data_IF_998391607025
#
_entry.id   IF_998391607025
#
_cell.length_a   1.000
_cell.length_b   1.000
_cell.length_c   1.000
_cell.angle_alpha   90.00
_cell.angle_beta   90.00
_cell.angle_gamma   90.00
#
_symmetry.space_group_name_H-M   'P 1'
#
loop_
_entity.id
_entity.type
_entity.pdbx_description
1 polymer ?
#
# COMPACT_ATOMS: atom_id res chain seq x y z
N UNK A 1 18.75 -32.18 39.16
CA UNK A 1 17.65 -31.12 38.52
C UNK A 1 17.99 -30.88 37.26
N UNK A 2 16.94 -31.38 36.18
CA UNK A 2 17.30 -31.00 35.19
C UNK A 2 16.42 -29.56 35.16
N UNK A 3 17.69 -28.45 34.30
CA UNK A 3 17.25 -27.18 34.36
C UNK A 3 15.79 -26.96 33.22
N UNK A 4 14.50 -26.46 34.09
CA UNK A 4 12.91 -25.86 33.40
C UNK A 4 13.63 -25.31 31.94
N UNK A 5 14.27 -24.68 31.89
CA UNK A 5 14.35 -23.97 30.55
C UNK A 5 14.70 -24.55 29.58
N UNK A 6 15.60 -25.99 29.71
CA UNK A 6 16.12 -26.22 28.54
C UNK A 6 14.72 -27.13 27.32
N UNK A 7 14.68 -26.11 25.89
CA UNK A 7 13.82 -26.78 25.36
C UNK A 7 14.58 -28.30 25.01
N UNK A 8 13.97 -29.53 24.43
CA UNK A 8 14.26 -30.21 23.79
C UNK A 8 14.44 -30.28 22.33
N UNK A 9 14.05 -29.03 22.29
CA UNK A 9 14.54 -29.35 20.57
C UNK A 9 15.99 -28.92 20.65
N UNK A 10 16.36 -30.10 19.74
CA UNK A 10 18.24 -29.20 19.20
C UNK A 10 17.72 -28.68 18.06
N UNK A 11 18.82 -27.60 18.16
CA UNK A 11 18.57 -26.39 16.68
C UNK A 11 20.09 -26.74 15.92
N UNK A 12 19.56 -27.15 15.09
CA UNK A 12 20.69 -28.15 14.09
C UNK A 12 21.08 -26.80 12.92
N UNK A 13 20.40 -25.88 12.89
CA UNK A 13 20.30 -25.10 12.01
C UNK A 13 20.25 -23.84 11.96
N UNK A 14 20.80 -22.44 11.85
CA UNK A 14 20.47 -21.43 12.07
C UNK A 14 20.27 -20.73 10.53
N UNK A 15 18.97 -20.44 9.73
CA UNK A 15 18.78 -19.87 8.43
C UNK A 15 18.72 -18.49 8.39
N UNK A 16 19.81 -17.89 7.97
CA UNK A 16 19.83 -16.17 7.81
C UNK A 16 19.74 -16.25 6.06
N UNK A 17 18.91 -14.91 5.96
CA UNK A 17 18.29 -14.72 4.80
C UNK A 17 19.97 -14.14 4.10
N UNK A 18 20.18 -14.55 2.80
CA UNK A 18 20.93 -14.19 1.97
C UNK A 18 20.97 -13.09 0.76
N UNK A 19 19.97 -13.24 0.76
CA UNK A 19 19.35 -12.29 -0.14
C UNK A 19 17.10 -11.85 -0.16
N UNK A 20 17.19 -10.52 -1.18
CA UNK A 20 16.01 -10.32 -1.32
C UNK A 20 15.82 -9.39 -2.62
N UNK A 21 14.36 -9.87 -3.22
CA UNK A 21 13.81 -9.22 -3.62
C UNK A 21 12.74 -8.16 -4.02
N UNK A 22 12.26 -7.37 -4.22
CA UNK A 22 10.58 -6.58 -4.02
C UNK A 22 10.57 -5.79 -5.53
N UNK A 23 9.59 -5.59 -5.73
CA UNK A 23 8.79 -4.94 -6.82
C UNK A 23 7.84 -3.87 -6.68
N UNK A 24 8.05 -2.68 -6.86
CA UNK A 24 7.17 -1.63 -6.39
C UNK A 24 6.45 -1.34 -7.90
N UNK A 25 5.11 -1.64 -7.94
CA UNK A 25 3.99 -0.75 -8.94
C UNK A 25 3.29 0.14 -8.53
N UNK A 26 3.58 1.31 -9.04
CA UNK A 26 2.14 1.75 -9.16
C UNK A 26 1.24 1.91 -9.85
N UNK A 27 -0.25 2.52 -9.70
CA UNK A 27 -1.55 2.06 -10.19
C UNK A 27 -1.34 3.07 -11.56
N UNK A 28 -0.77 4.11 -12.02
CA UNK A 28 -0.06 4.67 -12.38
C UNK A 28 1.66 5.23 -12.81
N UNK A 29 1.83 4.61 -14.14
CA UNK A 29 3.89 4.37 -14.24
C UNK A 29 4.11 5.89 -14.17
N UNK A 30 2.95 7.17 -14.95
CA UNK A 30 3.49 8.32 -15.14
C UNK A 30 4.12 8.85 -13.99
N UNK A 31 3.29 8.56 -12.77
CA UNK A 31 3.14 9.37 -11.56
C UNK A 31 4.39 8.64 -10.82
N UNK A 32 4.40 7.56 -10.60
CA UNK A 32 5.60 6.56 -10.08
C UNK A 32 6.59 5.73 -10.65
N UNK A 33 6.97 5.39 -11.82
CA UNK A 33 7.30 4.75 -12.44
C UNK A 33 7.79 3.24 -11.50
N UNK A 34 7.34 1.98 -12.31
CA UNK A 34 8.07 0.90 -11.95
C UNK A 34 9.41 0.80 -11.54
N UNK A 35 9.42 -0.02 -10.38
CA UNK A 35 11.11 0.16 -9.98
C UNK A 35 11.30 -1.47 -9.00
N UNK A 36 12.18 -2.39 -9.60
CA UNK A 36 12.67 -3.39 -9.19
C UNK A 36 13.73 -2.82 -7.95
N UNK A 37 13.97 -3.53 -6.61
CA UNK A 37 14.90 -3.14 -5.60
C UNK A 37 15.34 -4.68 -5.33
N UNK A 38 17.09 -5.39 -5.81
CA UNK A 38 17.21 -6.13 -4.96
C UNK A 38 18.44 -6.31 -3.95
N UNK A 39 18.96 -7.16 -3.16
CA UNK A 39 19.65 -7.18 -2.65
C UNK A 39 20.63 -8.62 -2.31
N UNK A 40 22.13 -8.77 -2.27
CA UNK A 40 22.23 -9.84 -2.13
C UNK A 40 23.63 -9.94 -0.84
N UNK A 41 23.73 -10.34 -0.24
CA UNK A 41 24.96 -10.38 1.44
C UNK A 41 26.29 -10.62 0.56
N UNK A 42 27.13 -9.87 0.61
CA UNK A 42 28.33 -10.08 0.59
C UNK A 42 29.45 -10.75 1.22
N UNK A 43 28.93 -10.79 2.73
CA UNK A 43 29.08 -11.59 3.47
C UNK A 43 28.68 -11.54 4.68
N UNK A 44 28.57 -12.58 5.60
CA UNK A 44 28.13 -13.24 6.94
C UNK A 44 27.53 -12.41 7.60
N UNK A 45 28.19 -10.98 8.08
CA UNK A 45 27.95 -9.89 8.62
C UNK A 45 26.57 -9.14 8.57
N UNK A 46 26.25 -9.09 7.43
CA UNK A 46 24.94 -8.27 6.48
C UNK A 46 23.73 -8.99 7.19
N UNK A 47 22.86 -7.87 8.06
CA UNK A 47 21.79 -8.15 8.58
C UNK A 47 20.96 -8.05 7.35
N UNK A 48 20.64 -8.80 6.61
CA UNK A 48 20.26 -8.81 5.13
C UNK A 48 18.59 -8.39 5.60
N UNK A 49 18.02 -8.99 6.61
CA UNK A 49 16.92 -8.72 7.21
C UNK A 49 16.65 -7.09 7.47
N UNK A 50 17.24 -6.96 8.08
CA UNK A 50 17.34 -5.09 8.44
C UNK A 50 17.50 -4.20 7.54
N UNK A 51 18.44 -4.66 6.26
CA UNK A 51 18.76 -3.75 5.26
C UNK A 51 17.48 -4.19 4.70
N UNK A 52 16.54 -5.16 4.30
CA UNK A 52 15.54 -5.49 3.44
C UNK A 52 14.66 -4.26 4.32
N UNK A 53 14.15 -4.45 5.54
CA UNK A 53 13.17 -3.13 6.00
C UNK A 53 13.32 -1.38 5.52
N UNK A 54 14.75 -1.42 6.02
CA UNK A 54 15.66 -0.06 6.08
C UNK A 54 15.04 0.51 4.41
N UNK A 55 15.41 -0.49 3.62
CA UNK A 55 15.06 -0.04 2.21
C UNK A 55 13.50 -0.19 1.93
N UNK A 56 12.64 -0.82 2.18
CA UNK A 56 11.03 -0.96 2.04
C UNK A 56 10.87 0.30 3.04
N UNK A 57 11.13 0.58 4.22
CA UNK A 57 10.71 1.69 4.52
C UNK A 57 10.70 2.95 4.02
N UNK A 58 12.27 2.87 3.44
CA UNK A 58 12.77 4.39 2.58
C UNK A 58 11.66 4.42 1.24
N UNK A 59 11.33 3.34 0.78
CA UNK A 59 10.64 3.62 -0.70
C UNK A 59 9.14 3.83 0.10
N UNK A 60 8.88 3.46 1.30
CA UNK A 60 7.60 3.68 1.52
C UNK A 60 7.75 5.43 1.69
N UNK A 61 8.19 6.11 2.39
CA UNK A 61 8.49 7.13 2.85
C UNK A 61 8.70 8.11 1.68
N UNK A 62 9.38 7.97 0.34
CA UNK A 62 9.73 8.42 -0.63
C UNK A 62 7.66 8.32 -1.15
N UNK A 63 7.46 7.51 -1.52
CA UNK A 63 5.48 7.00 -2.07
C UNK A 63 4.86 8.19 -1.29
N UNK A 64 5.01 8.03 -0.16
CA UNK A 64 4.25 8.64 0.71
C UNK A 64 4.53 10.57 0.93
N UNK A 65 5.45 10.75 0.44
CA UNK A 65 5.95 12.02 0.03
C UNK A 65 5.46 12.48 -1.32
N UNK A 66 5.73 11.72 -2.39
CA UNK A 66 5.09 12.18 -3.75
C UNK A 66 3.55 12.29 -3.67
N UNK A 67 3.01 11.50 -2.90
CA UNK A 67 1.44 11.39 -2.82
C UNK A 67 1.10 12.38 -1.88
N UNK A 68 1.72 12.79 -0.60
CA UNK A 68 1.56 13.79 0.23
C UNK A 68 0.34 15.64 0.20
N UNK A 69 0.85 16.05 -1.28
CA UNK A 69 0.18 17.19 -1.43
C UNK A 69 -0.91 17.24 -2.82
N UNK A 70 -1.95 17.13 -2.51
CA UNK A 70 -2.97 17.13 -3.57
C UNK A 70 -3.34 17.75 -4.94
N UNK A 71 -3.20 17.22 -6.11
CA UNK A 71 -3.26 18.03 -7.35
C UNK A 71 -4.17 18.61 -7.30
N UNK A 72 -3.74 19.64 -7.76
CA UNK A 72 -4.99 20.95 -8.47
C UNK A 72 -6.23 19.67 -9.26
N UNK A 73 -7.46 20.27 -9.40
CA UNK A 73 -8.07 19.57 -10.47
C UNK A 73 -7.79 19.82 -12.04
N UNK A 74 -7.46 18.92 -13.11
CA UNK A 74 -7.64 19.15 -14.44
C UNK A 74 -8.91 18.79 -14.76
N UNK A 75 -9.49 20.34 -15.24
CA UNK A 75 -10.57 20.12 -16.17
C UNK A 75 -10.55 20.78 -17.38
N UNK A 76 -11.18 19.86 -18.31
CA UNK A 76 -11.25 20.35 -19.75
C UNK A 76 -12.56 20.67 -20.06
N UNK A 77 -12.42 20.88 -21.64
CA UNK A 77 -14.08 21.47 -22.06
C UNK A 77 -14.68 20.09 -22.18
N UNK A 78 -13.93 18.79 -22.57
CA UNK A 78 -14.55 17.55 -22.15
C UNK A 78 -15.10 17.09 -21.76
N UNK A 79 -14.86 17.84 -20.04
CA UNK A 79 -14.66 17.09 -19.03
C UNK A 79 -16.03 18.26 -18.10
N UNK A 80 -16.52 19.48 -19.00
CA UNK A 80 -17.29 19.67 -18.64
C UNK A 80 -18.72 19.32 -19.28
N UNK A 81 -18.08 19.43 -20.58
CA UNK A 81 -19.33 18.27 -21.49
C UNK A 81 -20.05 17.26 -20.76
N UNK A 82 -18.92 16.16 -20.26
CA UNK A 82 -19.24 15.12 -19.65
C UNK A 82 -19.69 15.35 -18.36
N UNK A 83 -19.46 16.43 -17.59
CA UNK A 83 -19.95 16.59 -16.25
C UNK A 83 -21.78 16.87 -16.45
N UNK A 84 -21.61 18.03 -17.75
CA UNK A 84 -23.16 18.31 -18.07
C UNK A 84 -24.07 17.12 -18.24
N UNK A 85 -23.22 16.56 -18.91
CA UNK A 85 -24.40 15.43 -19.98
C UNK A 85 -24.85 13.93 -18.72
N UNK A 86 -23.68 14.28 -17.66
CA UNK A 86 -24.04 12.60 -16.76
C UNK A 86 -25.40 12.21 -15.96
N UNK A 87 -25.83 11.10 -16.43
CA UNK A 87 -27.09 10.82 -16.06
C UNK A 87 -27.03 10.57 -14.46
N UNK A 88 -25.79 9.45 -14.15
CA UNK A 88 -25.73 8.99 -12.81
C UNK A 88 -24.82 9.43 -12.18
N UNK A 89 -24.68 9.36 -10.88
CA UNK A 89 -22.93 9.61 -10.17
C UNK A 89 -22.52 8.50 -10.57
N UNK A 90 -21.11 8.44 -10.44
CA UNK A 90 -19.92 7.52 -10.98
C UNK A 90 -19.36 6.95 -9.78
N UNK A 91 -19.99 7.26 -8.35
CA UNK A 91 -19.55 6.35 -7.33
C UNK A 91 -20.68 5.21 -6.85
N UNK A 92 -21.92 5.83 -7.61
CA UNK A 92 -22.98 4.94 -6.81
C UNK A 92 -24.09 4.66 -7.53
N UNK A 93 -23.86 5.03 -9.01
CA UNK A 93 -24.46 4.32 -10.42
C UNK A 93 -26.02 4.80 -10.06
N UNK A 94 -26.21 5.27 -9.28
CA UNK A 94 -27.58 6.07 -9.13
C UNK A 94 -27.92 7.58 -9.57
N UNK A 95 -28.96 7.74 -10.20
CA UNK A 95 -29.47 9.15 -11.44
C UNK A 95 -29.26 10.11 -10.17
N UNK A 96 -29.05 11.18 -10.62
CA UNK A 96 -28.73 12.45 -10.27
C UNK A 96 -30.40 13.13 -10.24
N UNK A 97 -30.95 13.64 -8.88
CA UNK A 97 -32.23 14.51 -8.61
C UNK A 97 -32.58 15.51 -10.37
N UNK A 98 -33.61 15.95 -10.06
CA UNK A 98 -33.79 16.48 -11.56
C UNK A 98 -33.35 17.80 -11.25
N UNK A 99 -33.43 18.19 -9.84
CA UNK A 99 -32.46 20.04 -9.79
C UNK A 99 -30.89 19.85 -9.98
N UNK A 100 -30.11 18.64 -9.74
CA UNK A 100 -28.86 18.52 -9.61
C UNK A 100 -28.11 19.80 -8.59
N UNK A 101 -28.88 19.94 -7.46
CA UNK A 101 -28.23 20.93 -7.03
C UNK A 101 -26.65 20.23 -5.61
N UNK A 102 -27.17 18.54 -6.08
CA UNK A 102 -26.21 18.00 -5.09
C UNK A 102 -24.63 17.31 -5.85
N UNK A 103 -24.65 17.82 -7.17
CA UNK A 103 -23.87 17.31 -8.33
C UNK A 103 -22.69 17.95 -7.86
N UNK A 104 -21.13 17.19 -8.02
CA UNK A 104 -19.84 17.70 -7.41
C UNK A 104 -18.70 16.98 -8.39
N UNK A 105 -17.85 17.64 -8.75
CA UNK A 105 -17.01 17.20 -9.83
C UNK A 105 -15.98 16.46 -9.18
N UNK A 106 -16.15 15.34 -9.13
CA UNK A 106 -14.62 14.15 -8.37
C UNK A 106 -13.66 14.17 -9.19
N UNK A 107 -12.83 14.53 -8.69
CA UNK A 107 -11.74 14.36 -8.81
C UNK A 107 -10.16 13.35 -8.48
N UNK A 108 -8.95 12.66 -9.12
CA UNK A 108 -7.83 12.28 -8.71
C UNK A 108 -7.23 13.07 -8.00
N UNK A 109 -7.31 13.02 -6.50
CA UNK A 109 -6.12 14.46 -5.76
C UNK A 109 -4.95 14.14 -5.78
N UNK A 110 -4.50 13.01 -6.72
CA UNK A 110 -2.91 12.86 -6.90
C UNK A 110 -2.77 12.66 -8.52
N UNK A 111 -3.29 12.89 -8.96
CA UNK A 111 -3.12 13.14 -10.48
C UNK A 111 -3.95 14.56 -10.92
N UNK A 112 -4.67 15.15 -10.20
CA UNK A 112 -5.98 16.10 -10.54
C UNK A 112 -6.39 15.54 -11.63
N UNK A 113 -6.80 14.85 -12.56
CA UNK A 113 -7.51 14.29 -13.41
C UNK A 113 -9.14 13.89 -13.02
N UNK A 114 -9.92 14.51 -13.74
CA UNK A 114 -11.31 14.50 -13.11
C UNK A 114 -11.54 12.81 -13.30
N UNK A 115 -12.29 12.50 -12.60
CA UNK A 115 -13.37 10.97 -12.81
C UNK A 115 -14.51 11.14 -12.85
N UNK A 116 -15.22 11.57 -13.00
CA UNK A 116 -16.93 11.79 -12.88
C UNK A 116 -17.08 12.92 -12.00
N UNK A 117 -18.92 13.21 -12.69
CA UNK A 117 -20.13 13.82 -11.47
C UNK A 117 -20.42 12.59 -10.62
N UNK A 118 -20.58 13.23 -9.11
CA UNK A 118 -20.43 12.24 -8.07
C UNK A 118 -22.05 13.25 -7.69
N UNK A 119 -22.83 12.84 -6.85
CA UNK A 119 -23.65 12.97 -5.28
C UNK A 119 -22.14 13.63 -4.65
N UNK A 120 -22.68 14.81 -3.89
CA UNK A 120 -22.03 15.53 -2.64
C UNK A 120 -21.47 14.38 -1.54
N UNK A 121 -22.42 13.57 -1.24
CA UNK A 121 -22.48 12.95 -0.58
C UNK A 121 -21.99 11.54 -0.43
N UNK A 122 -21.73 11.22 -1.86
CA UNK A 122 -20.63 9.74 -2.33
C UNK A 122 -19.23 10.62 -2.67
N UNK A 123 -18.86 11.76 -3.11
CA UNK A 123 -17.80 12.30 -2.73
C UNK A 123 -17.09 12.41 -2.27
N UNK A 124 -17.52 13.03 -1.07
CA UNK A 124 -17.12 13.18 0.78
C UNK A 124 -16.90 11.58 1.26
N UNK A 125 -17.48 11.08 1.14
CA UNK A 125 -17.55 9.39 1.95
C UNK A 125 -16.35 8.70 0.91
N UNK A 126 -15.61 8.90 -0.39
CA UNK A 126 -14.98 7.93 -1.06
C UNK A 126 -14.05 8.53 -0.61
N UNK A 127 -13.26 7.24 0.27
CA UNK A 127 -11.90 7.21 1.21
C UNK A 127 -10.53 6.22 -0.02
N UNK A 128 -10.26 7.12 -0.31
CA UNK A 128 -8.88 6.31 -0.93
C UNK A 128 -8.01 5.51 0.39
N UNK A 129 -7.57 4.30 0.09
CA UNK A 129 -6.91 3.82 1.30
C UNK A 129 -5.75 4.58 1.21
N UNK A 130 -5.49 4.82 2.61
CA UNK A 130 -4.25 5.48 3.25
C UNK A 130 -3.37 4.74 3.69
N UNK A 131 -3.03 3.38 3.06
CA UNK A 131 -2.36 2.69 3.41
C UNK A 131 -1.35 2.03 1.86
N UNK A 132 0.02 1.49 2.23
CA UNK A 132 0.74 0.71 1.02
C UNK A 132 0.71 -0.94 1.27
N UNK A 133 -0.14 -1.58 0.66
CA UNK A 133 -0.36 -3.18 0.59
C UNK A 133 1.23 -3.17 -0.05
N UNK A 134 1.73 -4.27 1.35
CA UNK A 134 2.83 -4.94 0.85
C UNK A 134 2.81 -6.47 0.77
N UNK A 135 3.19 -7.64 -0.67
CA UNK A 135 2.10 -8.67 -0.87
C UNK A 135 3.22 -9.73 -0.85
N UNK A 136 3.42 -10.47 0.09
CA UNK A 136 4.16 -12.02 0.37
C UNK A 136 3.63 -12.78 -0.04
N UNK A 137 4.83 -13.77 -1.15
CA UNK A 137 4.30 -15.03 -1.74
C UNK A 137 4.68 -15.68 -0.46
N UNK A 138 3.33 -16.62 0.42
CA UNK A 138 4.02 -17.73 1.18
C UNK A 138 4.52 -17.28 2.77
N UNK A 139 4.35 -15.99 2.87
CA UNK A 139 4.76 -15.02 4.34
C UNK A 139 4.47 -15.80 5.27
N UNK A 140 3.47 -16.88 5.65
CA UNK A 140 2.93 -17.32 6.82
C UNK A 140 3.96 -18.70 7.35
N UNK A 141 4.36 -19.33 5.82
CA UNK A 141 5.37 -20.55 6.16
C UNK A 141 6.40 -20.31 6.65
N UNK A 142 7.06 -19.32 6.49
CA UNK A 142 8.42 -19.38 6.70
C UNK A 142 9.14 -18.21 7.02
N UNK A 143 9.02 -16.75 5.63
CA UNK A 143 9.85 -15.94 5.19
C UNK A 143 9.38 -14.89 6.19
N UNK A 144 8.28 -14.71 7.34
CA UNK A 144 8.40 -13.63 8.22
C UNK A 144 8.62 -13.68 9.44
N UNK A 145 9.05 -15.24 9.78
CA UNK A 145 10.18 -15.05 11.12
C UNK A 145 11.57 -14.45 10.40
N UNK A 146 12.30 -14.39 9.19
CA UNK A 146 13.43 -13.42 9.04
C UNK A 146 13.24 -12.15 9.53
N UNK A 147 12.28 -11.46 8.97
CA UNK A 147 12.37 -10.13 9.13
C UNK A 147 11.78 -9.09 10.28
N UNK A 148 10.59 -10.22 10.70
CA UNK A 148 9.20 -9.72 11.36
C UNK A 148 9.91 -8.53 12.72
N UNK A 149 11.05 -9.17 13.40
CA UNK A 149 11.53 -8.91 14.30
C UNK A 149 12.15 -7.43 13.97
N UNK A 150 12.95 -7.30 12.93
CA UNK A 150 13.34 -6.36 12.17
C UNK A 150 12.60 -4.54 12.15
N UNK A 151 11.70 -4.99 12.13
CA UNK A 151 10.68 -3.69 12.39
C UNK A 151 10.71 -2.68 13.40
N UNK A 152 11.74 -1.54 13.64
CA UNK A 152 11.83 -1.14 14.17
C UNK A 152 10.85 0.20 14.51
N UNK A 153 9.83 0.62 13.65
CA UNK A 153 9.23 1.61 13.27
C UNK A 153 7.65 1.12 14.78
N UNK A 154 7.65 2.94 15.47
CA UNK A 154 7.08 2.81 16.60
C UNK A 154 5.80 2.77 16.52
N UNK A 155 5.14 1.69 14.85
CA UNK A 155 3.74 1.35 14.58
C UNK A 155 3.72 0.24 15.18
N UNK A 156 1.94 -0.12 15.80
CA UNK A 156 1.58 -1.02 15.99
C UNK A 156 1.25 -1.95 14.71
N UNK A 157 2.08 -3.11 14.85
CA UNK A 157 2.02 -4.62 13.70
C UNK A 157 0.84 -5.48 14.12
N UNK A 158 -0.60 -5.07 13.17
CA UNK A 158 -1.54 -6.00 13.12
C UNK A 158 -1.49 -7.04 12.34
N UNK A 159 -1.67 -8.68 12.77
CA UNK A 159 -1.56 -9.46 11.87
C UNK A 159 -3.11 -9.90 11.50
N UNK A 160 -3.15 -10.30 10.05
CA UNK A 160 -4.51 -10.55 9.93
C UNK A 160 -4.51 -12.40 9.42
N UNK A 161 -4.91 -13.02 10.46
CA UNK A 161 -5.08 -14.01 10.67
C UNK A 161 -5.61 -14.40 9.28
N UNK A 162 -5.03 -15.79 8.90
CA UNK A 162 -6.17 -16.29 7.64
C UNK A 162 -7.15 -17.81 8.59
N UNK A 163 -7.27 -17.67 9.26
CA UNK A 163 -7.77 -18.84 10.24
C UNK A 163 -7.84 -17.85 11.85
N UNK A 164 -9.65 -18.05 12.41
CA UNK A 164 -8.90 -17.90 14.03
C UNK A 164 -8.61 -19.04 14.73
N UNK A 165 -7.99 -20.15 14.21
CA UNK A 165 -7.61 -21.42 14.91
C UNK A 165 -6.03 -21.27 15.13
N UNK A 166 -5.39 -20.14 14.88
CA UNK A 166 -3.80 -20.47 14.89
C UNK A 166 -3.27 -19.11 15.45
#
# INVERSE_FOLDING_TARGET
QPNPNTSFTNQYQKHIPSSFCYYIKCFDDEIYPPKTVTFTAESEDDDVAKIFIHKLENDVRQIYDTFKFPEPMIFTEADEKSFNEAPVCHICERKFGSDRKDIVRDHCHITGRYRGAAHNECNINYKVPKFIPVVFHNLTGYDSHLFIKKFSGGGKINCIPCNEEK
#
